data_IF_446272378136
#
_entry.id   IF_446272378136
#
_cell.length_a   1.000
_cell.length_b   1.000
_cell.length_c   1.000
_cell.angle_alpha   90.00
_cell.angle_beta   90.00
_cell.angle_gamma   90.00
#
_symmetry.space_group_name_H-M   'P 1'
#
loop_
_entity.id
_entity.type
_entity.pdbx_description
1 polymer ?
#
# COMPACT_ATOMS: atom_id res chain seq x y z
N UNK A 1 0.97 -18.02 2.22
CA UNK A 1 0.68 -18.01 4.42
C UNK A 1 -0.83 -17.02 3.90
N UNK A 2 -1.39 -17.62 4.72
CA UNK A 2 -2.97 -17.21 5.20
C UNK A 2 -3.34 -17.12 6.98
N UNK A 3 -2.79 -15.75 7.28
CA UNK A 3 -3.03 -15.41 8.57
C UNK A 3 -4.37 -15.66 8.43
N UNK A 4 -5.15 -15.88 9.91
CA UNK A 4 -6.85 -15.14 10.24
C UNK A 4 -6.74 -14.36 10.21
N UNK A 5 -8.30 -13.44 10.33
CA UNK A 5 -8.42 -12.47 10.28
C UNK A 5 -8.18 -11.85 11.80
N UNK A 6 -7.86 -12.49 12.87
CA UNK A 6 -7.53 -12.55 14.09
C UNK A 6 -6.55 -11.90 14.21
N UNK A 7 -5.32 -12.88 13.43
CA UNK A 7 -3.34 -12.56 13.56
C UNK A 7 -3.73 -11.84 12.59
N UNK A 8 -4.14 -10.97 11.36
CA UNK A 8 -4.10 -9.85 10.74
C UNK A 8 -4.29 -8.51 12.18
N UNK A 9 -5.42 -8.42 12.49
CA UNK A 9 -5.85 -7.38 13.85
C UNK A 9 -4.66 -7.34 14.59
N UNK A 10 -4.15 -8.83 15.41
CA UNK A 10 -3.20 -8.40 16.45
C UNK A 10 -1.48 -7.78 14.98
N UNK A 11 -1.63 -8.39 13.80
CA UNK A 11 -0.23 -7.50 12.83
C UNK A 11 -0.82 -6.12 13.47
N UNK A 12 -2.20 -5.84 12.60
CA UNK A 12 -2.52 -4.49 12.53
C UNK A 12 -1.98 -2.90 14.13
N UNK A 13 -2.49 -4.02 15.32
CA UNK A 13 -2.46 -3.48 16.37
C UNK A 13 -0.94 -3.15 16.56
N UNK A 14 -0.34 -3.92 17.11
CA UNK A 14 1.58 -4.47 16.78
C UNK A 14 1.42 -3.23 16.57
N UNK A 15 1.57 -2.86 15.01
CA UNK A 15 2.26 -2.08 14.17
C UNK A 15 1.90 -0.53 14.66
N UNK A 16 0.24 -0.35 14.73
CA UNK A 16 0.07 0.55 15.47
C UNK A 16 0.46 1.47 16.81
N UNK A 17 0.73 -0.04 17.64
CA UNK A 17 1.73 0.75 18.65
C UNK A 17 2.67 1.23 18.64
N UNK A 18 3.10 0.24 18.05
CA UNK A 18 4.81 0.28 17.48
C UNK A 18 5.45 1.70 16.52
N UNK A 19 4.09 2.79 15.69
CA UNK A 19 4.55 3.71 15.03
C UNK A 19 5.30 2.75 13.52
N UNK A 20 4.81 1.43 13.35
CA UNK A 20 5.52 0.77 12.60
C UNK A 20 4.71 1.29 11.38
N UNK A 21 5.66 1.99 10.28
CA UNK A 21 4.51 2.74 8.81
C UNK A 21 5.71 1.99 7.68
N UNK A 22 5.09 2.18 6.59
CA UNK A 22 6.19 1.92 5.45
C UNK A 22 6.09 3.30 4.67
N UNK A 23 7.40 3.51 3.90
CA UNK A 23 7.74 4.60 3.00
C UNK A 23 6.59 4.16 2.08
N UNK A 24 5.75 5.31 1.45
CA UNK A 24 4.65 5.29 0.33
C UNK A 24 4.74 6.16 -0.98
N UNK A 25 4.71 5.87 -2.34
CA UNK A 25 4.01 6.89 -3.19
C UNK A 25 2.95 6.67 -3.45
N UNK A 26 2.34 7.92 -3.06
CA UNK A 26 0.87 7.74 -3.27
C UNK A 26 0.73 8.06 -4.88
N UNK A 27 -0.61 7.48 -5.31
CA UNK A 27 -0.64 7.71 -7.19
C UNK A 27 -2.34 7.84 -7.14
N UNK A 28 -1.98 8.92 -8.14
CA UNK A 28 -3.69 8.88 -8.64
C UNK A 28 -4.19 7.76 -9.48
N UNK A 29 -5.96 7.13 -9.43
CA UNK A 29 -6.41 6.35 -10.21
C UNK A 29 -5.63 6.04 -11.66
N UNK A 30 -5.69 7.13 -12.30
CA UNK A 30 -5.44 7.34 -13.64
C UNK A 30 -3.85 7.02 -14.15
N UNK A 31 -3.12 7.03 -13.09
CA UNK A 31 -1.76 6.44 -12.94
C UNK A 31 -1.55 5.27 -12.71
N UNK A 32 -2.27 4.02 -12.79
CA UNK A 32 -2.15 2.46 -12.36
C UNK A 32 -0.83 2.15 -13.06
N UNK A 33 -1.01 2.03 -14.64
CA UNK A 33 -0.61 1.28 -15.75
C UNK A 33 1.10 2.14 -15.80
N UNK A 34 1.56 3.85 -15.47
CA UNK A 34 2.80 3.84 -15.25
C UNK A 34 3.50 3.52 -14.07
N UNK A 35 3.06 3.20 -12.94
CA UNK A 35 3.13 2.75 -12.00
C UNK A 35 3.22 1.49 -11.92
N UNK A 36 2.25 0.45 -12.25
CA UNK A 36 3.05 -0.79 -12.60
C UNK A 36 3.87 -1.08 -13.56
N UNK A 37 4.60 -0.23 -14.55
CA UNK A 37 5.65 -0.17 -15.05
C UNK A 37 6.83 -0.13 -14.23
N UNK A 38 6.45 0.64 -13.60
CA UNK A 38 7.58 1.17 -12.94
C UNK A 38 8.09 -0.20 -11.53
N UNK A 39 6.94 -0.99 -10.86
CA UNK A 39 6.98 -1.49 -10.17
C UNK A 39 7.92 -2.82 -10.86
N UNK A 40 7.69 -3.23 -12.17
CA UNK A 40 8.32 -4.28 -13.12
C UNK A 40 9.85 -3.93 -13.34
N UNK A 41 9.85 -2.62 -13.91
CA UNK A 41 11.34 -2.35 -13.70
C UNK A 41 12.15 -2.22 -12.57
N UNK A 42 11.86 -2.11 -11.35
CA UNK A 42 12.00 -1.78 -10.12
C UNK A 42 12.01 -0.74 -9.47
N UNK A 43 11.51 0.12 -9.98
CA UNK A 43 11.91 1.97 -10.09
C UNK A 43 10.69 1.95 -8.87
N UNK A 44 11.01 1.26 -7.87
CA UNK A 44 9.93 1.81 -6.56
C UNK A 44 10.43 1.58 -5.39
N UNK A 45 9.97 3.03 -4.87
CA UNK A 45 10.42 3.42 -3.36
C UNK A 45 9.19 2.38 -2.37
N UNK A 46 9.55 0.69 -2.37
CA UNK A 46 8.73 0.26 -1.67
C UNK A 46 7.43 0.01 -1.96
N UNK A 47 6.65 0.60 -1.80
CA UNK A 47 5.24 0.63 -2.01
C UNK A 47 3.90 1.98 -3.07
N UNK A 48 3.65 1.78 -3.92
CA UNK A 48 2.80 2.47 -4.46
C UNK A 48 1.52 2.35 -3.78
N UNK A 49 0.42 3.26 -3.53
CA UNK A 49 -0.78 3.36 -2.90
C UNK A 49 -1.92 4.07 -3.68
N UNK A 50 -2.61 3.83 -4.15
CA UNK A 50 -4.01 4.46 -4.67
C UNK A 50 -4.52 5.32 -3.95
N UNK A 51 -4.65 6.67 -4.06
CA UNK A 51 -5.40 7.50 -3.44
C UNK A 51 -6.77 7.53 -3.98
N UNK A 52 -8.18 6.62 -3.18
CA UNK A 52 -9.42 6.05 -4.18
C UNK A 52 -10.40 7.73 -3.51
N UNK A 53 -9.85 8.78 -2.56
CA UNK A 53 -10.79 9.52 -2.50
C UNK A 53 -11.18 10.27 -3.69
N UNK A 54 -9.93 10.32 -4.94
CA UNK A 54 -9.96 11.19 -6.06
C UNK A 54 -11.09 10.06 -7.11
N UNK A 55 -11.46 9.00 -6.96
CA UNK A 55 -12.48 8.21 -7.60
C UNK A 55 -14.07 8.94 -7.39
N UNK A 56 -14.14 9.45 -8.67
CA UNK A 56 -15.94 9.88 -8.77
C UNK A 56 -16.63 8.84 -8.67
N UNK A 57 -17.58 9.48 -7.81
CA UNK A 57 -18.90 8.63 -6.98
C UNK A 57 -19.53 8.39 -7.94
#
# INVERSE_FOLDING_TARGET
MIGSIKETQEMLDFCGKHNITTDIEIIDIGMINDAFERVVKSDVRYRFVIDMQQLPV
#
